data_IF_290423873014
#
_entry.id   IF_290423873014
#
_cell.length_a   1.000
_cell.length_b   1.000
_cell.length_c   1.000
_cell.angle_alpha   90.00
_cell.angle_beta   90.00
_cell.angle_gamma   90.00
#
_symmetry.space_group_name_H-M   'P 1'
#
loop_
_entity.id
_entity.type
_entity.pdbx_description
1 polymer ?
#
# COMPACT_ATOMS: atom_id res chain seq x y z
N UNK A 1 -25.95 -33.10 54.43
CA UNK A 1 -26.30 -32.94 53.12
C UNK A 1 -25.44 -33.93 52.19
N UNK A 2 -26.19 -34.96 51.35
CA UNK A 2 -25.37 -36.18 50.99
C UNK A 2 -24.52 -36.09 49.69
N UNK A 3 -23.43 -36.60 50.04
CA UNK A 3 -23.08 -37.04 48.62
C UNK A 3 -22.97 -37.08 47.07
N UNK A 4 -22.41 -36.95 46.03
CA UNK A 4 -21.83 -37.95 45.19
C UNK A 4 -21.00 -37.22 43.45
N UNK A 5 -19.74 -38.35 43.43
CA UNK A 5 -19.34 -38.64 42.12
C UNK A 5 -18.76 -37.48 41.19
N UNK A 6 -17.35 -37.64 41.01
CA UNK A 6 -17.10 -38.39 39.95
C UNK A 6 -17.13 -38.18 38.29
N UNK A 7 -15.99 -37.39 37.61
CA UNK A 7 -14.76 -38.26 37.17
C UNK A 7 -14.26 -37.28 36.22
N UNK A 8 -12.78 -36.84 35.95
CA UNK A 8 -12.29 -36.15 35.44
C UNK A 8 -12.27 -36.61 33.92
N UNK A 9 -11.46 -35.07 32.98
CA UNK A 9 -11.82 -35.16 31.16
C UNK A 9 -10.04 -35.22 30.96
N UNK A 10 -9.10 -35.92 30.95
CA UNK A 10 -7.59 -35.00 29.63
C UNK A 10 -8.70 -34.78 28.16
N UNK A 11 -8.20 -33.86 27.81
CA UNK A 11 -7.75 -34.29 26.55
C UNK A 11 -6.64 -33.13 26.25
N UNK A 12 -5.60 -33.89 25.89
CA UNK A 12 -4.65 -33.44 24.97
C UNK A 12 -4.67 -33.18 23.80
N UNK A 13 -4.24 -31.81 23.16
CA UNK A 13 -4.34 -31.32 22.13
C UNK A 13 -3.09 -30.42 21.76
N UNK A 14 -1.78 -30.88 20.86
CA UNK A 14 -1.10 -29.88 20.58
C UNK A 14 -1.48 -28.94 19.72
N UNK A 15 -1.25 -27.44 19.85
CA UNK A 15 -1.02 -26.75 18.94
C UNK A 15 0.33 -26.07 18.45
N UNK A 16 0.85 -26.08 17.55
CA UNK A 16 1.99 -26.18 17.35
C UNK A 16 2.26 -24.34 17.11
N UNK A 17 3.65 -24.56 18.13
CA UNK A 17 3.95 -22.70 18.43
C UNK A 17 5.50 -22.78 17.34
N UNK A 18 4.99 -22.49 16.02
CA UNK A 18 6.15 -22.44 14.62
C UNK A 18 6.50 -20.83 15.48
N UNK A 19 7.80 -20.91 16.57
CA UNK A 19 8.34 -19.61 16.90
C UNK A 19 9.65 -19.26 15.62
N UNK A 20 8.84 -19.05 14.53
CA UNK A 20 9.92 -18.72 13.79
C UNK A 20 10.76 -16.75 13.87
N UNK A 21 11.84 -17.11 14.60
CA UNK A 21 12.42 -15.73 15.09
C UNK A 21 13.01 -15.76 13.50
N UNK A 22 12.39 -14.54 13.02
CA UNK A 22 12.96 -13.76 11.61
C UNK A 22 14.30 -12.95 12.55
N UNK A 23 15.36 -13.00 11.99
CA UNK A 23 16.83 -12.84 12.27
C UNK A 23 16.44 -11.13 11.13
N UNK A 24 16.74 -10.09 12.25
CA UNK A 24 16.34 -8.73 11.47
C UNK A 24 17.68 -8.30 10.72
N UNK A 25 17.93 -8.78 9.68
CA UNK A 25 18.70 -7.97 8.84
C UNK A 25 17.94 -7.51 7.99
N UNK A 26 18.27 -5.77 8.43
CA UNK A 26 17.58 -4.59 7.69
C UNK A 26 18.20 -4.77 6.46
N UNK A 27 18.04 -5.60 5.52
CA UNK A 27 18.12 -4.64 3.95
C UNK A 27 17.00 -3.85 3.36
N UNK A 28 17.60 -2.68 3.51
CA UNK A 28 17.61 -1.70 2.45
C UNK A 28 16.18 -1.74 1.72
N UNK A 29 14.99 -1.64 2.25
CA UNK A 29 13.79 -2.10 1.40
C UNK A 29 13.38 -0.74 0.23
N UNK A 30 13.28 -1.10 -1.10
CA UNK A 30 12.96 -0.15 -2.19
C UNK A 30 11.56 0.11 -1.96
N UNK A 31 11.67 1.00 -0.71
CA UNK A 31 9.83 1.38 -0.26
C UNK A 31 9.73 2.87 -1.44
N UNK A 32 10.14 2.35 -2.58
CA UNK A 32 9.82 3.53 -3.83
C UNK A 32 8.87 3.64 -4.14
N UNK A 33 7.49 2.91 -4.87
CA UNK A 33 6.30 3.93 -5.38
C UNK A 33 5.34 4.40 -4.42
N UNK A 34 5.16 4.26 -2.78
CA UNK A 34 4.12 5.48 -2.86
C UNK A 34 4.92 6.38 -1.50
N UNK A 35 5.85 6.05 -1.10
CA UNK A 35 6.96 7.19 -0.98
C UNK A 35 7.19 8.29 -2.16
N UNK A 36 7.88 7.70 -3.33
CA UNK A 36 7.42 8.06 -4.70
C UNK A 36 6.35 8.57 -4.83
N UNK A 37 5.48 8.25 -4.59
CA UNK A 37 3.69 8.37 -4.85
C UNK A 37 3.47 9.61 -4.38
N UNK A 38 3.77 10.18 -3.40
CA UNK A 38 3.08 11.17 -2.21
C UNK A 38 4.60 11.97 -2.71
N UNK A 39 5.30 12.05 -2.61
CA UNK A 39 6.46 13.19 -2.99
C UNK A 39 6.24 13.94 -4.77
N UNK A 40 6.14 13.36 -5.39
CA UNK A 40 5.73 13.41 -6.92
C UNK A 40 4.40 14.08 -6.88
N UNK A 41 3.35 13.69 -6.18
CA UNK A 41 1.86 14.12 -5.72
C UNK A 41 2.18 15.61 -5.47
N UNK A 42 3.24 15.88 -4.40
CA UNK A 42 3.87 17.25 -3.76
C UNK A 42 4.46 17.79 -5.25
N UNK A 43 5.14 17.19 -5.64
CA UNK A 43 6.21 18.39 -6.75
C UNK A 43 5.38 18.80 -7.71
N UNK A 44 4.35 17.63 -8.28
CA UNK A 44 3.30 18.02 -9.36
C UNK A 44 2.43 18.82 -8.96
N UNK A 45 2.18 19.11 -7.94
CA UNK A 45 0.94 19.84 -6.79
C UNK A 45 1.40 21.35 -7.11
N UNK A 46 2.94 21.57 -6.75
CA UNK A 46 3.70 22.68 -6.79
C UNK A 46 3.96 23.41 -8.10
N UNK A 47 4.11 22.37 -8.65
CA UNK A 47 4.79 23.48 -10.17
C UNK A 47 3.78 23.40 -10.95
N UNK A 48 2.74 22.58 -11.31
CA UNK A 48 1.63 22.54 -11.92
C UNK A 48 0.30 23.32 -11.55
N UNK A 49 0.46 23.44 -9.85
CA UNK A 49 -0.91 24.68 -9.76
C UNK A 49 -0.62 26.04 -9.19
N UNK A 50 0.82 26.54 -9.32
CA UNK A 50 1.66 27.88 -9.09
C UNK A 50 0.75 27.89 -8.17
N UNK A 51 1.26 26.77 -6.58
CA UNK A 51 1.40 27.12 -5.21
C UNK A 51 2.17 28.31 -4.61
N UNK A 52 1.37 29.25 -3.62
CA UNK A 52 2.07 30.33 -3.19
C UNK A 52 2.97 29.25 -2.31
N UNK A 53 4.02 30.36 -1.69
CA UNK A 53 4.95 29.51 -1.07
C UNK A 53 4.18 28.91 0.80
N UNK A 54 3.24 30.09 0.88
CA UNK A 54 2.04 29.40 2.38
C UNK A 54 1.58 28.09 2.09
N UNK A 55 0.87 27.71 0.88
CA UNK A 55 0.22 26.75 0.27
C UNK A 55 1.11 25.67 0.53
N UNK A 56 2.63 25.89 -0.25
CA UNK A 56 3.52 24.76 0.09
C UNK A 56 3.60 24.29 1.30
N UNK A 57 4.23 24.99 2.60
CA UNK A 57 4.67 24.70 3.24
C UNK A 57 3.53 23.98 4.55
N UNK A 58 2.02 24.40 4.07
CA UNK A 58 1.13 24.10 4.77
C UNK A 58 0.73 22.55 4.40
N UNK A 59 0.94 22.23 2.80
CA UNK A 59 0.96 21.04 2.21
C UNK A 59 2.18 19.99 2.70
N UNK A 60 3.42 20.91 3.10
CA UNK A 60 4.44 19.97 3.87
C UNK A 60 4.12 19.27 5.37
N UNK A 61 3.41 20.15 5.75
CA UNK A 61 2.77 20.18 7.45
C UNK A 61 2.00 18.74 7.80
N UNK A 62 0.90 18.92 6.06
CA UNK A 62 -0.31 17.83 6.26
C UNK A 62 0.92 16.40 5.90
N UNK A 63 1.56 16.33 4.89
CA UNK A 63 2.95 15.13 4.76
C UNK A 63 3.27 14.87 6.10
N UNK A 64 4.44 15.18 6.73
CA UNK A 64 4.65 15.34 8.27
C UNK A 64 4.22 14.91 9.05
N UNK A 65 2.46 15.40 9.00
CA UNK A 65 1.44 14.91 10.42
C UNK A 65 1.32 13.81 10.15
N UNK A 66 0.82 12.90 8.68
CA UNK A 66 0.65 11.57 8.11
C UNK A 66 1.65 11.07 7.97
N UNK A 67 2.44 11.03 7.79
CA UNK A 67 3.86 10.49 7.88
C UNK A 67 3.86 8.96 8.62
N UNK A 68 3.73 9.45 9.91
CA UNK A 68 4.12 8.47 10.86
C UNK A 68 2.83 7.44 10.47
N UNK A 69 1.80 7.53 10.35
CA UNK A 69 0.87 7.07 9.85
C UNK A 69 0.82 5.59 8.68
N UNK A 70 1.59 6.48 7.93
CA UNK A 70 1.91 5.73 6.48
C UNK A 70 2.83 5.14 6.47
N UNK A 71 3.74 5.42 6.91
CA UNK A 71 5.24 5.05 7.01
C UNK A 71 5.47 3.10 7.32
N UNK A 72 4.67 2.25 8.31
CA UNK A 72 4.60 1.33 8.56
C UNK A 72 4.14 0.86 7.43
N UNK A 73 2.52 1.06 7.07
CA UNK A 73 2.46 0.72 5.65
C UNK A 73 2.85 0.63 4.67
N UNK A 74 3.61 1.27 4.44
CA UNK A 74 4.88 1.18 3.15
C UNK A 74 5.84 0.23 3.41
N UNK A 75 6.14 0.07 4.52
CA UNK A 75 7.04 -0.61 5.15
C UNK A 75 6.80 -2.59 4.86
N UNK A 76 5.03 -2.94 5.42
CA UNK A 76 4.37 -3.86 5.51
C UNK A 76 4.25 -4.58 3.65
N UNK A 77 3.60 -3.31 2.62
CA UNK A 77 3.62 -3.87 1.70
C UNK A 77 4.92 -4.47 1.03
N UNK A 78 6.52 -3.45 1.28
CA UNK A 78 7.87 -3.53 0.76
C UNK A 78 8.37 -5.45 1.17
N UNK A 79 7.92 -5.51 2.63
CA UNK A 79 8.20 -6.93 3.27
C UNK A 79 7.27 -8.07 2.67
N UNK A 80 6.10 -7.41 2.06
CA UNK A 80 4.96 -8.35 1.74
C UNK A 80 5.61 -8.71 0.13
N UNK A 81 5.80 -8.06 -0.59
CA UNK A 81 6.54 -8.37 -1.77
C UNK A 81 7.80 -9.20 -1.68
N UNK A 82 9.01 -8.85 -1.11
CA UNK A 82 10.02 -9.90 -0.93
C UNK A 82 9.46 -11.07 -0.34
N UNK A 83 8.50 -10.95 0.83
CA UNK A 83 7.92 -12.46 1.28
C UNK A 83 7.20 -13.23 -0.33
N UNK A 84 6.08 -12.64 -0.70
CA UNK A 84 5.73 -13.22 -2.31
C UNK A 84 7.04 -13.79 -3.15
N UNK A 85 8.11 -13.07 -3.23
CA UNK A 85 9.15 -13.65 -4.07
C UNK A 85 9.94 -14.63 -3.61
N UNK A 86 10.11 -14.52 -2.27
CA UNK A 86 10.44 -15.99 -1.71
C UNK A 86 9.56 -17.18 -1.99
N UNK A 87 8.47 -17.20 -1.43
CA UNK A 87 7.23 -17.88 -2.02
C UNK A 87 7.14 -18.24 -3.35
N UNK A 88 7.54 -17.66 -4.36
CA UNK A 88 7.35 -17.99 -5.93
C UNK A 88 8.77 -18.88 -6.23
N UNK A 89 9.92 -18.29 -5.32
CA UNK A 89 11.44 -19.24 -5.35
C UNK A 89 11.16 -20.62 -4.71
N UNK A 90 10.31 -20.80 -3.82
CA UNK A 90 10.33 -21.91 -2.74
C UNK A 90 10.17 -23.27 -3.89
N UNK A 91 10.53 -23.52 -5.35
CA UNK A 91 10.31 -24.71 -6.23
C UNK A 91 8.95 -25.31 -5.59
N UNK A 92 8.46 -25.01 -5.11
CA UNK A 92 7.13 -25.76 -4.63
C UNK A 92 6.01 -24.80 -4.73
N UNK A 93 4.99 -24.59 -5.34
CA UNK A 93 4.17 -23.69 -5.25
C UNK A 93 2.96 -24.09 -3.52
N UNK A 94 2.74 -23.06 -3.09
CA UNK A 94 1.94 -23.24 -1.91
C UNK A 94 0.54 -21.84 -1.97
N UNK A 95 -0.08 -22.40 -2.51
CA UNK A 95 -1.55 -21.70 -2.70
C UNK A 95 -1.85 -21.35 -1.42
N UNK A 96 -2.12 -22.11 0.03
CA UNK A 96 -2.82 -20.77 1.29
C UNK A 96 -1.22 -20.12 1.34
N UNK A 97 -0.56 -20.07 1.38
CA UNK A 97 0.87 -19.16 2.03
C UNK A 97 0.41 -17.80 0.99
N UNK A 98 0.52 -18.33 -0.32
CA UNK A 98 0.02 -16.82 -1.22
C UNK A 98 -0.98 -16.55 -0.89
N UNK A 99 -2.26 -17.59 -0.62
CA UNK A 99 -3.28 -16.34 -0.55
C UNK A 99 -3.36 -15.84 1.16
N UNK A 100 -2.82 -16.03 2.20
CA UNK A 100 -2.62 -15.65 3.16
C UNK A 100 -2.14 -14.15 3.06
N UNK A 101 -1.05 -14.03 2.36
CA UNK A 101 -0.18 -13.04 2.29
C UNK A 101 -1.00 -12.15 1.28
N UNK A 102 -1.53 -12.40 0.16
CA UNK A 102 -1.86 -11.80 -0.82
C UNK A 102 -3.21 -10.66 0.06
N UNK A 103 -4.10 -11.75 0.67
CA UNK A 103 -5.18 -10.96 1.94
C UNK A 103 -4.54 -9.85 2.84
N UNK A 104 -3.50 -10.49 3.55
CA UNK A 104 -2.88 -9.50 4.14
C UNK A 104 -2.47 -7.71 3.34
N UNK A 105 -1.65 -8.42 2.51
CA UNK A 105 -1.12 -7.13 1.51
C UNK A 105 -2.38 -6.39 1.34
N UNK A 106 -3.35 -6.48 0.60
CA UNK A 106 -4.93 -5.90 0.48
C UNK A 106 -5.51 -5.38 1.77
N UNK A 107 -5.11 -5.82 2.79
CA UNK A 107 -5.70 -4.76 3.93
C UNK A 107 -4.40 -3.85 4.23
N UNK A 108 -3.41 -3.88 3.61
CA UNK A 108 -2.51 -3.03 3.96
C UNK A 108 -2.77 -1.93 2.52
N UNK A 109 -3.13 -2.07 1.73
CA UNK A 109 -3.12 -1.65 0.17
C UNK A 109 -4.54 -0.75 0.62
N UNK A 110 -5.60 -1.16 1.34
CA UNK A 110 -7.12 -0.47 1.84
C UNK A 110 -6.37 0.62 2.55
N UNK A 111 -5.92 0.16 3.74
CA UNK A 111 -5.65 2.01 4.91
C UNK A 111 -4.87 2.65 4.08
N UNK A 112 -4.18 1.99 3.26
CA UNK A 112 -2.78 3.56 2.28
C UNK A 112 -3.28 4.08 1.34
N UNK A 113 -4.68 2.99 0.67
CA UNK A 113 -6.17 4.28 -0.16
C UNK A 113 -6.47 5.15 0.64
N UNK A 114 -6.91 5.02 1.36
CA UNK A 114 -7.27 5.13 2.77
C UNK A 114 -6.92 7.01 2.90
N UNK A 115 -5.62 6.63 3.50
CA UNK A 115 -4.77 7.53 3.73
C UNK A 115 -4.31 8.65 2.44
N UNK A 116 -4.35 8.09 1.33
CA UNK A 116 -3.91 8.91 0.49
C UNK A 116 -5.05 9.92 -0.29
N UNK A 117 -6.44 8.67 0.37
CA UNK A 117 -7.57 9.85 0.04
C UNK A 117 -7.21 11.08 0.79
N UNK A 118 -7.46 11.06 2.26
CA UNK A 118 -7.36 11.76 3.18
C UNK A 118 -5.88 12.99 2.84
N UNK A 119 -4.88 12.46 2.73
CA UNK A 119 -4.29 13.60 2.32
C UNK A 119 -4.84 14.52 1.26
N UNK A 120 -5.30 13.73 0.28
CA UNK A 120 -5.55 14.32 -1.10
C UNK A 120 -6.77 15.59 -0.44
N UNK A 121 -7.76 14.95 -0.46
CA UNK A 121 -8.57 16.10 0.22
C UNK A 121 -8.44 17.07 1.45
N UNK A 122 -7.31 17.03 2.07
CA UNK A 122 -6.62 18.20 3.06
C UNK A 122 -6.06 19.20 2.13
N UNK A 123 -4.87 18.45 1.30
CA UNK A 123 -3.94 19.41 -0.03
C UNK A 123 -5.21 19.97 -0.96
N UNK A 124 -6.53 19.41 -1.12
CA UNK A 124 -7.07 20.30 -2.58
C UNK A 124 -7.76 21.23 -1.43
N UNK A 125 -8.35 21.21 -0.23
CA UNK A 125 -9.05 22.14 0.79
C UNK A 125 -8.24 23.99 0.69
N UNK A 126 -6.83 23.48 0.62
CA UNK A 126 -5.85 24.47 0.31
C UNK A 126 -6.07 25.16 -0.79
N UNK A 127 -6.53 24.73 -2.18
CA UNK A 127 -6.15 25.46 -3.75
C UNK A 127 -7.28 26.08 -3.25
N UNK A 128 -7.09 27.55 -4.21
CA UNK A 128 -8.28 28.77 -4.58
C UNK A 128 -9.04 27.46 -6.13
N UNK A 129 -10.19 28.39 -6.04
CA UNK A 129 -11.15 28.34 -6.84
C UNK A 129 -10.45 27.09 -8.54
N UNK A 130 -9.22 28.91 -9.19
CA UNK A 130 -9.09 27.93 -10.23
C UNK A 130 -7.80 27.20 -10.04
N UNK A 131 -6.90 26.67 -9.05
CA UNK A 131 -6.67 25.59 -8.22
C UNK A 131 -6.96 24.89 -8.81
N UNK A 132 -7.72 24.94 -8.40
CA UNK A 132 -9.04 23.59 -8.22
C UNK A 132 -9.70 23.28 -10.24
N UNK A 133 -10.18 24.52 -10.40
CA UNK A 133 -10.47 24.60 -11.86
C UNK A 133 -8.86 23.90 -12.58
N UNK A 134 -7.37 24.40 -12.53
CA UNK A 134 -6.64 23.99 -13.27
C UNK A 134 -6.37 22.03 -13.09
N UNK A 135 -6.34 21.97 -11.88
CA UNK A 135 -6.35 20.49 -11.23
C UNK A 135 -7.70 19.40 -11.68
N UNK A 136 -8.72 19.91 -11.73
CA UNK A 136 -9.87 19.51 -12.38
C UNK A 136 -9.68 18.82 -13.93
N UNK A 137 -8.70 20.03 -14.67
CA UNK A 137 -8.83 20.35 -16.03
C UNK A 137 -7.36 18.67 -16.24
N UNK A 138 -6.09 18.91 -15.39
CA UNK A 138 -5.46 17.86 -15.62
C UNK A 138 -6.06 16.66 -15.74
N UNK A 139 -6.65 16.22 -14.35
CA UNK A 139 -7.02 15.09 -14.12
C UNK A 139 -8.15 14.15 -15.18
N UNK A 140 -9.19 15.41 -16.37
CA UNK A 140 -9.66 14.85 -17.07
C UNK A 140 -8.95 13.94 -18.12
N UNK A 141 -7.14 15.52 -18.55
CA UNK A 141 -6.81 14.80 -19.48
C UNK A 141 -6.12 13.74 -19.15
N UNK A 142 -5.31 13.33 -17.61
CA UNK A 142 -5.11 12.14 -17.49
C UNK A 142 -5.92 11.06 -17.77
N UNK A 143 -7.28 11.00 -17.65
CA UNK A 143 -8.57 9.85 -17.87
C UNK A 143 -8.41 9.99 -19.39
N UNK A 144 -8.48 10.97 -20.11
CA UNK A 144 -8.52 10.63 -21.42
C UNK A 144 -7.06 10.10 -21.92
N UNK A 145 -6.29 10.54 -21.37
CA UNK A 145 -4.82 9.82 -21.86
C UNK A 145 -5.16 8.12 -21.69
N UNK A 146 -5.58 7.81 -20.04
CA UNK A 146 -5.40 6.25 -20.14
C UNK A 146 -6.82 5.87 -20.79
N UNK A 147 -7.62 6.19 -20.78
CA UNK A 147 -8.85 5.72 -22.18
C UNK A 147 -8.29 4.99 -23.46
N UNK A 148 -7.36 6.50 -23.65
CA UNK A 148 -6.24 5.75 -24.97
C UNK A 148 -5.87 5.26 -24.87
N UNK A 149 -4.74 4.95 -23.88
CA UNK A 149 -3.60 3.80 -23.75
C UNK A 149 -4.79 2.61 -23.61
N UNK A 150 -5.75 2.20 -22.88
CA UNK A 150 -6.75 1.34 -23.04
C UNK A 150 -7.30 0.81 -24.30
N UNK A 151 -7.46 1.70 -25.03
CA UNK A 151 -8.04 1.48 -26.91
C UNK A 151 -7.09 0.98 -27.34
N UNK A 152 -5.94 1.57 -27.45
CA UNK A 152 -4.58 0.70 -28.34
C UNK A 152 -4.05 -0.11 -28.05
N UNK A 153 -4.14 -0.90 -26.98
CA UNK A 153 -4.07 -1.89 -26.68
C UNK A 153 -2.01 -2.30 -26.59
N UNK A 154 -1.50 -1.20 -26.44
CA UNK A 154 0.04 -1.14 -25.68
C UNK A 154 0.03 -0.99 -24.56
N UNK A 155 -0.61 -1.87 -23.57
CA UNK A 155 -0.41 -1.93 -22.49
C UNK A 155 -0.17 -3.32 -22.06
N UNK A 156 1.12 -4.26 -22.06
CA UNK A 156 1.33 -5.52 -21.59
C UNK A 156 1.17 -6.30 -23.03
N UNK A 157 2.67 -6.77 -23.55
CA UNK A 157 2.68 -8.03 -24.41
C UNK A 157 2.39 -8.86 -23.79
N UNK A 158 2.03 -9.99 -24.30
CA UNK A 158 2.62 -11.35 -23.57
C UNK A 158 3.41 -11.60 -24.17
N UNK A 159 3.97 -12.25 -22.78
CA UNK A 159 5.42 -12.96 -23.07
C UNK A 159 5.08 -13.86 -24.64
N UNK A 160 5.60 -13.96 -25.55
CA UNK A 160 5.91 -15.02 -26.38
C UNK A 160 6.20 -16.34 -25.08
N UNK A 161 5.61 -17.39 -25.78
CA UNK A 161 6.34 -18.85 -25.02
C UNK A 161 7.57 -18.35 -25.89
N UNK A 162 8.58 -19.03 -25.03
CA UNK A 162 10.17 -19.54 -25.18
C UNK A 162 9.42 -21.02 -25.90
N UNK A 163 9.77 -20.73 -27.31
CA UNK A 163 10.12 -22.50 -27.72
C UNK A 163 11.28 -22.83 -27.77
#
# INVERSE_FOLDING_TARGET
>A
MVSRFKIPMVVLAVALSVSMAFSQKIVRTQGGEFHGGIAHMLGFYADYLDLTDAQQAQMKDIIAKEKPTIQPLIQQLAQGHQQMSQLEQAGTFNEASVRALASQQSQTMTELMVQKARIKSELVALLTPDQKAKLAKFEARRAARFQKHMQNGQGVSPAAPNE
#
